data_IF_396929672485
#
_entry.id   IF_396929672485
#
_cell.length_a   1.000
_cell.length_b   1.000
_cell.length_c   1.000
_cell.angle_alpha   90.00
_cell.angle_beta   90.00
_cell.angle_gamma   90.00
#
_symmetry.space_group_name_H-M   'P 1'
#
loop_
_entity.id
_entity.type
_entity.pdbx_description
1 polymer ?
#
# COMPACT_ATOMS: atom_id res chain seq x y z
N UNK A 1 -21.86 -49.54 -24.52
CA UNK A 1 -20.71 -49.29 -23.57
C UNK A 1 -20.81 -47.51 -24.07
N UNK A 2 -20.76 -46.20 -23.41
CA UNK A 2 -20.66 -45.26 -23.49
C UNK A 2 -20.92 -43.86 -22.55
N UNK A 3 -20.23 -44.74 -21.31
CA UNK A 3 -20.55 -43.37 -20.12
C UNK A 3 -19.83 -42.25 -20.25
N UNK A 4 -20.75 -41.05 -20.81
CA UNK A 4 -20.15 -39.84 -20.61
C UNK A 4 -20.00 -39.52 -19.05
N UNK A 5 -18.63 -39.26 -18.70
CA UNK A 5 -18.29 -38.49 -17.57
C UNK A 5 -18.44 -37.31 -17.84
N UNK A 6 -19.57 -36.06 -17.28
CA UNK A 6 -19.66 -34.58 -17.67
C UNK A 6 -18.55 -34.44 -16.41
N UNK A 7 -17.57 -33.59 -16.81
CA UNK A 7 -16.82 -32.52 -15.83
C UNK A 7 -17.68 -31.41 -15.64
N UNK A 8 -17.97 -31.18 -14.34
CA UNK A 8 -18.35 -30.55 -14.01
C UNK A 8 -17.48 -29.56 -13.26
N UNK A 9 -17.71 -28.24 -14.34
CA UNK A 9 -16.66 -26.99 -13.60
C UNK A 9 -17.01 -26.19 -12.46
N UNK A 10 -16.63 -26.48 -11.32
CA UNK A 10 -16.58 -25.45 -10.13
C UNK A 10 -16.05 -24.23 -10.32
N UNK A 11 -16.94 -22.94 -11.00
CA UNK A 11 -15.78 -21.76 -10.92
C UNK A 11 -15.94 -21.26 -9.16
N UNK A 12 -14.61 -21.26 -9.14
CA UNK A 12 -14.95 -20.83 -7.42
C UNK A 12 -14.98 -19.51 -8.08
N UNK A 13 -15.71 -18.39 -7.69
CA UNK A 13 -15.52 -16.94 -7.63
C UNK A 13 -15.16 -16.67 -7.29
N UNK A 14 -13.38 -16.19 -6.54
CA UNK A 14 -12.95 -15.25 -5.57
C UNK A 14 -13.52 -14.10 -5.69
N UNK A 15 -14.39 -13.86 -4.70
CA UNK A 15 -14.88 -12.33 -3.88
C UNK A 15 -13.52 -12.04 -3.25
N UNK A 16 -12.98 -10.94 -4.12
CA UNK A 16 -12.01 -9.91 -3.47
C UNK A 16 -12.56 -9.15 -2.55
N UNK A 17 -12.81 -8.97 -1.25
CA UNK A 17 -12.80 -8.17 -0.26
C UNK A 17 -12.02 -7.33 -0.71
N UNK A 18 -13.07 -6.11 -0.94
CA UNK A 18 -12.32 -5.09 -0.81
C UNK A 18 -11.60 -4.32 0.79
N UNK A 19 -10.52 -3.79 0.33
CA UNK A 19 -9.55 -3.43 1.56
C UNK A 19 -10.26 -2.09 2.52
N UNK A 20 -10.11 -2.72 3.59
CA UNK A 20 -10.75 -1.82 4.66
C UNK A 20 -9.38 -0.66 4.66
N UNK A 21 -9.63 0.56 4.73
CA UNK A 21 -8.52 1.80 5.11
C UNK A 21 -8.33 1.80 6.74
N UNK A 22 -6.75 1.18 6.46
CA UNK A 22 -6.01 1.12 7.82
C UNK A 22 -4.81 1.94 7.96
N UNK A 23 -4.08 2.09 8.91
CA UNK A 23 -2.55 2.36 8.85
C UNK A 23 -1.81 1.95 8.34
N UNK A 24 -1.87 0.28 7.92
CA UNK A 24 -0.96 -0.24 6.89
C UNK A 24 -1.34 0.72 5.60
N UNK A 25 -2.18 1.62 5.05
CA UNK A 25 -2.11 1.82 3.88
C UNK A 25 -1.61 3.81 3.67
N UNK A 26 -1.13 3.66 5.47
CA UNK A 26 0.03 5.12 4.74
C UNK A 26 1.23 5.26 4.53
N UNK A 27 1.71 5.86 3.83
CA UNK A 27 3.11 5.70 2.32
C UNK A 27 2.64 7.20 1.51
N UNK A 28 4.06 6.39 0.68
CA UNK A 28 4.34 7.31 -0.24
C UNK A 28 3.75 6.16 -1.62
N UNK A 29 2.92 7.00 -2.18
CA UNK A 29 2.13 6.67 -3.95
C UNK A 29 2.40 7.55 -4.64
N UNK A 30 2.64 7.17 -6.07
CA UNK A 30 3.03 7.73 -7.47
C UNK A 30 2.48 6.54 -8.67
N UNK A 31 2.60 7.59 -9.43
CA UNK A 31 2.14 7.11 -10.87
C UNK A 31 3.38 6.36 -11.42
N UNK A 32 3.65 5.60 -12.30
CA UNK A 32 4.66 5.10 -12.53
C UNK A 32 4.76 5.46 -13.82
N UNK A 33 3.99 5.79 -14.58
CA UNK A 33 4.36 6.43 -16.42
C UNK A 33 4.59 7.55 -15.98
N UNK A 34 3.66 8.71 -14.94
CA UNK A 34 4.08 9.89 -14.85
C UNK A 34 4.69 10.42 -13.70
N UNK A 35 6.07 9.81 -13.46
CA UNK A 35 7.27 9.68 -12.19
C UNK A 35 7.19 11.30 -12.26
N UNK A 36 7.30 11.74 -10.98
CA UNK A 36 7.31 13.41 -10.67
C UNK A 36 6.55 14.08 -10.06
N UNK A 37 5.15 13.92 -9.77
CA UNK A 37 4.20 13.86 -8.83
C UNK A 37 3.70 13.04 -8.10
N UNK A 38 2.97 12.92 -6.85
CA UNK A 38 2.60 11.53 -6.07
C UNK A 38 2.40 12.06 -4.79
N UNK A 39 1.37 11.29 -3.69
CA UNK A 39 0.76 11.67 -2.66
C UNK A 39 1.66 11.03 -1.73
N UNK A 40 1.41 11.62 -0.71
CA UNK A 40 1.92 11.30 0.94
C UNK A 40 0.52 10.96 1.22
N UNK A 41 -0.02 10.17 1.90
CA UNK A 41 -1.40 9.37 2.74
C UNK A 41 -0.55 9.44 4.42
N UNK A 42 -1.11 9.73 5.09
CA UNK A 42 -1.38 9.54 6.37
C UNK A 42 -2.82 9.00 6.60
N UNK A 43 -3.34 8.12 7.04
CA UNK A 43 -4.61 7.65 7.69
C UNK A 43 -4.25 7.21 9.26
N UNK A 44 -4.94 8.71 9.75
CA UNK A 44 -4.96 8.95 11.42
C UNK A 44 -6.00 8.00 11.93
N UNK A 45 -7.46 7.56 11.35
CA UNK A 45 -8.24 6.87 12.31
C UNK A 45 -9.23 5.95 11.28
N UNK A 46 -10.06 5.13 11.78
CA UNK A 46 -10.88 4.76 10.92
C UNK A 46 -12.00 5.69 9.88
N UNK A 47 -11.85 6.78 10.56
CA UNK A 47 -12.88 7.76 9.81
C UNK A 47 -12.25 8.87 8.86
N UNK A 48 -10.67 9.57 9.59
CA UNK A 48 -10.14 10.13 8.98
C UNK A 48 -8.85 9.88 8.23
N UNK A 49 -7.95 10.33 6.95
CA UNK A 49 -7.24 10.38 6.05
C UNK A 49 -6.87 11.52 5.52
N UNK A 50 -5.47 11.82 5.97
CA UNK A 50 -5.24 13.34 5.21
C UNK A 50 -4.27 13.12 3.77
N UNK A 51 -4.83 13.80 2.56
CA UNK A 51 -3.86 13.37 1.22
C UNK A 51 -3.04 14.88 0.99
N UNK A 52 -1.75 14.45 1.19
CA UNK A 52 -0.79 15.51 0.37
C UNK A 52 -0.59 15.31 -0.90
N UNK A 53 -0.49 16.07 -1.94
CA UNK A 53 -0.53 15.41 -3.51
C UNK A 53 0.04 16.29 -3.84
N UNK A 54 1.80 16.28 -4.47
CA UNK A 54 2.33 16.93 -4.45
C UNK A 54 2.49 17.04 -6.30
N UNK A 55 2.04 17.95 -6.91
CA UNK A 55 1.82 17.92 -8.56
C UNK A 55 2.63 19.62 -9.01
N UNK A 56 1.78 19.96 -10.01
CA UNK A 56 2.46 21.57 -10.36
C UNK A 56 1.22 21.98 -11.24
N UNK A 57 1.33 23.45 -11.21
CA UNK A 57 0.39 24.82 -11.61
C UNK A 57 0.65 24.35 -13.24
N UNK A 58 -0.38 24.85 -14.05
CA UNK A 58 0.05 24.84 -15.52
C UNK A 58 0.73 25.67 -15.93
N UNK A 59 1.31 26.58 -15.27
CA UNK A 59 2.60 26.87 -15.88
C UNK A 59 3.77 25.90 -15.28
N UNK A 60 3.61 24.95 -14.48
CA UNK A 60 4.80 24.01 -14.68
C UNK A 60 5.02 24.31 -13.20
N UNK A 61 5.29 25.31 -12.55
CA UNK A 61 5.50 25.72 -11.49
C UNK A 61 4.73 24.51 -10.23
N UNK A 62 5.74 23.61 -9.03
CA UNK A 62 5.44 23.18 -8.39
C UNK A 62 4.24 23.51 -7.22
N UNK A 63 3.62 22.67 -7.03
CA UNK A 63 2.66 22.85 -5.97
C UNK A 63 2.37 21.82 -5.01
N UNK A 64 1.67 21.67 -4.21
CA UNK A 64 1.21 20.53 -3.09
C UNK A 64 -0.47 21.01 -2.79
N UNK A 65 -0.77 20.16 -2.76
CA UNK A 65 -2.86 20.55 -2.76
C UNK A 65 -2.79 19.55 -1.40
N UNK A 66 -3.43 19.46 -0.47
CA UNK A 66 -3.96 18.67 0.56
C UNK A 66 -5.52 18.74 1.06
N UNK A 67 -6.48 17.72 0.94
CA UNK A 67 -7.04 17.12 1.33
C UNK A 67 -7.19 16.25 2.51
N UNK A 68 -8.26 16.55 3.77
CA UNK A 68 -8.10 15.59 4.52
C UNK A 68 -10.00 14.89 4.44
N UNK A 69 -9.65 13.68 4.01
CA UNK A 69 -11.03 13.00 3.47
C UNK A 69 -11.65 12.11 4.84
N UNK A 70 -12.48 11.70 4.68
CA UNK A 70 -13.57 10.92 5.26
C UNK A 70 -13.52 9.27 4.70
N UNK A 71 -13.26 8.73 5.33
CA UNK A 71 -12.75 6.81 5.05
C UNK A 71 -14.56 6.47 4.88
N UNK A 72 -14.36 5.98 3.78
CA UNK A 72 -15.97 4.95 3.70
C UNK A 72 -15.07 3.50 2.76
N UNK A 73 -15.30 2.49 3.57
CA UNK A 73 -14.90 1.43 2.75
C UNK A 73 -13.26 1.42 2.76
N UNK A 74 -13.17 1.38 1.84
CA UNK A 74 -11.93 1.38 0.66
C UNK A 74 -11.62 2.53 0.25
N UNK A 75 -12.55 3.66 0.13
CA UNK A 75 -12.43 5.07 -0.33
C UNK A 75 -12.53 5.96 0.91
N UNK A 76 -11.14 7.17 0.57
CA UNK A 76 -11.16 8.29 1.07
C UNK A 76 -11.65 9.63 0.29
N UNK A 77 -12.38 10.59 0.33
CA UNK A 77 -12.84 11.59 -0.04
C UNK A 77 -13.09 13.06 0.49
N UNK A 78 -12.92 13.82 -0.26
CA UNK A 78 -12.40 15.26 0.71
C UNK A 78 -12.73 16.11 -0.42
N UNK A 79 -12.68 17.56 0.21
CA UNK A 79 -12.25 18.79 -0.41
C UNK A 79 -10.87 19.05 -0.15
N UNK A 80 -10.25 19.48 -1.34
CA UNK A 80 -8.83 19.69 -1.68
C UNK A 80 -8.88 21.15 -1.59
N UNK A 81 -7.10 21.28 -1.02
CA UNK A 81 -6.65 22.87 -0.51
C UNK A 81 -5.66 23.27 -1.49
N UNK A 82 -5.11 24.16 -1.25
CA UNK A 82 -3.72 24.51 -1.53
C UNK A 82 -3.71 26.09 -0.61
N UNK A 83 -2.45 26.55 -0.55
CA UNK A 83 -1.94 27.52 0.40
C UNK A 83 -0.87 28.44 -0.88
N UNK A 84 -1.13 29.62 -0.55
CA UNK A 84 -0.11 30.72 -0.92
C UNK A 84 0.28 31.81 -0.11
N UNK A 85 0.99 32.11 -0.75
CA UNK A 85 1.70 34.05 0.09
C UNK A 85 2.46 34.04 1.14
N UNK A 86 2.70 32.88 1.87
CA UNK A 86 3.95 32.60 3.10
C UNK A 86 5.12 32.30 2.18
N UNK A 87 6.30 33.13 2.49
CA UNK A 87 7.67 32.88 2.05
C UNK A 87 8.47 32.45 2.74
N UNK A 88 9.19 31.54 2.49
CA UNK A 88 10.75 31.10 3.35
C UNK A 88 11.32 32.10 3.74
N UNK A 89 11.21 31.27 5.11
CA UNK A 89 11.89 32.74 5.86
C UNK A 89 11.30 33.95 6.29
N UNK A 90 10.21 34.40 5.88
CA UNK A 90 9.16 35.09 6.74
C UNK A 90 7.76 34.54 7.14
N UNK A 91 7.60 33.77 7.84
CA UNK A 91 6.91 32.84 8.66
C UNK A 91 5.76 33.41 9.02
N UNK A 92 5.31 34.27 8.20
CA UNK A 92 4.15 35.23 9.00
C UNK A 92 2.83 35.24 8.85
N UNK A 93 1.76 33.93 9.50
CA UNK A 93 0.31 33.50 9.38
C UNK A 93 -1.03 34.44 8.67
N UNK A 94 -0.36 35.61 8.72
CA UNK A 94 -1.30 36.74 8.48
C UNK A 94 -1.31 37.20 6.82
N UNK A 95 0.10 36.05 6.19
CA UNK A 95 0.14 36.11 4.73
C UNK A 95 -0.31 34.91 3.78
N UNK A 96 -1.19 33.90 4.89
CA UNK A 96 -1.36 32.71 3.99
C UNK A 96 -3.07 32.73 2.87
N UNK A 97 -3.05 32.27 2.48
CA UNK A 97 -4.07 32.18 1.56
C UNK A 97 -4.33 30.86 1.16
N UNK A 98 -5.15 30.19 1.86
CA UNK A 98 -5.95 28.83 1.22
C UNK A 98 -6.93 28.84 0.94
N UNK A 99 -6.86 28.27 -0.77
CA UNK A 99 -7.59 28.28 -1.67
C UNK A 99 -8.28 27.21 -1.79
N UNK A 100 -9.51 26.58 -2.12
CA UNK A 100 -10.38 25.33 -2.38
C UNK A 100 -9.79 25.31 -3.78
N UNK A 101 -9.37 24.21 -4.41
CA UNK A 101 -8.92 23.52 -5.50
C UNK A 101 -9.90 23.01 -5.98
N UNK A 102 -10.23 22.02 -5.29
CA UNK A 102 -11.46 20.79 -5.38
C UNK A 102 -11.91 19.44 -5.44
N UNK A 103 -12.47 18.71 -5.56
CA UNK A 103 -11.87 17.30 -4.67
C UNK A 103 -11.26 16.46 -5.27
N UNK A 104 -10.82 15.87 -4.10
CA UNK A 104 -9.72 14.19 -4.60
C UNK A 104 -10.63 13.03 -3.77
N UNK A 105 -10.62 11.97 -4.06
CA UNK A 105 -10.47 10.64 -3.88
C UNK A 105 -9.45 9.81 -4.18
N UNK A 106 -9.16 8.68 -3.37
CA UNK A 106 -8.71 7.72 -3.27
C UNK A 106 -9.11 6.43 -3.31
N UNK A 107 -9.01 5.71 -4.47
CA UNK A 107 -10.05 4.25 -3.91
C UNK A 107 -8.40 3.04 -3.72
N UNK A 108 -8.32 2.72 -2.62
CA UNK A 108 -7.12 1.44 -2.63
C UNK A 108 -7.97 0.11 -2.80
N UNK A 109 -7.29 -0.44 -4.18
CA UNK A 109 -7.56 -1.23 -4.59
C UNK A 109 -7.03 -2.73 -3.95
N UNK A 110 -6.01 -2.39 -3.98
CA UNK A 110 -4.98 -3.33 -2.32
C UNK A 110 -4.46 -2.87 -2.28
N UNK A 111 -3.02 -3.42 -1.09
CA UNK A 111 -1.78 -2.64 -0.32
C UNK A 111 -0.89 -1.87 -1.37
N UNK A 112 -0.97 -2.28 -2.40
CA UNK A 112 -0.11 -1.58 -3.21
C UNK A 112 -0.53 -1.14 -4.74
N UNK A 113 -1.78 -0.66 -4.98
CA UNK A 113 -2.43 -0.03 -5.94
C UNK A 113 -3.58 0.49 -5.70
N UNK A 114 -3.96 1.69 -5.86
CA UNK A 114 -4.92 2.53 -5.80
C UNK A 114 -5.25 3.58 -6.83
N UNK A 115 -6.30 3.93 -6.84
CA UNK A 115 -6.40 4.77 -8.22
C UNK A 115 -6.59 6.17 -7.34
N UNK A 116 -6.24 7.22 -7.79
CA UNK A 116 -6.84 8.62 -7.14
C UNK A 116 -8.00 9.75 -8.35
N UNK A 117 -8.82 9.72 -8.24
CA UNK A 117 -9.69 10.39 -8.80
C UNK A 117 -9.28 12.22 -8.18
N UNK A 118 -9.84 12.85 -9.25
CA UNK A 118 -9.93 14.43 -9.02
C UNK A 118 -10.68 15.40 -9.85
N UNK A 119 -11.33 16.29 -9.09
CA UNK A 119 -12.18 17.19 -9.99
C UNK A 119 -11.68 18.74 -9.28
N UNK A 120 -11.27 19.65 -10.20
CA UNK A 120 -10.90 21.11 -9.91
C UNK A 120 -11.67 21.86 -10.20
N UNK A 121 -12.07 22.79 -8.99
CA UNK A 121 -13.14 24.34 -9.81
C UNK A 121 -11.97 24.94 -10.93
N UNK A 122 -10.94 24.73 -11.01
CA UNK A 122 -10.46 25.23 -11.81
C UNK A 122 -10.00 24.65 -12.94
N UNK A 123 -10.96 25.44 -14.04
CA UNK A 123 -11.47 24.80 -15.62
C UNK A 123 -10.00 24.38 -16.35
N UNK A 124 -8.95 25.12 -16.06
CA UNK A 124 -7.60 24.25 -17.20
C UNK A 124 -7.43 23.21 -16.10
N UNK A 125 -7.64 22.95 -15.24
CA UNK A 125 -6.95 21.53 -14.49
C UNK A 125 -8.02 20.20 -14.62
N UNK A 126 -9.41 20.96 -14.92
CA UNK A 126 -10.27 19.77 -15.42
C UNK A 126 -10.41 18.60 -14.32
N UNK A 127 -10.89 17.30 -14.60
CA UNK A 127 -10.79 16.02 -13.69
C UNK A 127 -10.47 15.09 -14.49
N UNK A 128 -10.01 13.82 -13.83
CA UNK A 128 -9.55 12.32 -14.09
C UNK A 128 -9.13 11.72 -13.01
N UNK A 129 -8.49 10.62 -13.41
CA UNK A 129 -8.03 9.33 -12.53
C UNK A 129 -6.70 9.37 -13.25
N UNK A 130 -6.32 9.16 -11.80
CA UNK A 130 -4.68 8.24 -12.20
C UNK A 130 -4.43 7.06 -11.56
N UNK A 131 -3.88 5.88 -11.43
CA UNK A 131 -3.75 5.01 -11.32
C UNK A 131 -2.21 4.87 -10.34
N UNK A 132 -2.10 4.88 -9.40
CA UNK A 132 -0.97 4.67 -8.30
C UNK A 132 -0.55 3.41 -7.91
N UNK A 133 0.61 3.84 -7.55
CA UNK A 133 1.13 2.67 -7.06
C UNK A 133 2.05 3.00 -5.98
N UNK A 134 1.91 1.70 -4.83
CA UNK A 134 2.69 2.45 -3.18
C UNK A 134 4.70 2.37 -3.80
N UNK A 135 5.05 3.27 -3.52
CA UNK A 135 6.47 3.73 -3.48
C UNK A 135 6.85 3.37 -2.58
N UNK A 136 6.53 3.45 -1.15
CA UNK A 136 7.02 3.62 0.46
C UNK A 136 5.90 3.17 1.62
N UNK A 137 6.44 2.44 2.19
CA UNK A 137 5.48 2.31 3.48
C UNK A 137 5.70 2.62 4.58
N UNK A 138 4.93 3.15 5.55
CA UNK A 138 5.86 3.45 6.78
C UNK A 138 6.47 2.40 7.14
N UNK A 139 7.39 2.38 7.95
CA UNK A 139 8.42 1.20 8.82
C UNK A 139 7.24 0.60 9.89
N UNK A 140 7.05 -0.83 10.14
CA UNK A 140 6.65 -1.62 11.00
C UNK A 140 4.96 -1.52 10.55
N UNK A 141 4.72 -0.65 9.57
CA UNK A 141 2.92 -1.08 9.16
C UNK A 141 3.18 -1.83 7.90
N UNK A 142 3.19 -2.94 8.01
CA UNK A 142 3.21 -3.99 6.94
C UNK A 142 2.17 -4.54 6.38
N UNK A 143 1.67 -4.31 5.63
CA UNK A 143 0.02 -4.63 5.04
C UNK A 143 -0.27 -5.95 5.41
N UNK A 144 0.67 -6.99 4.94
CA UNK A 144 0.44 -8.81 5.58
C UNK A 144 0.96 -8.27 7.37
N UNK A 145 -0.38 -9.30 8.02
CA UNK A 145 -0.34 -9.30 9.52
C UNK A 145 0.71 -10.63 9.63
N UNK A 146 1.23 -11.07 8.34
CA UNK A 146 2.01 -12.35 8.73
C UNK A 146 3.17 -11.69 9.14
N UNK A 147 3.32 -12.31 10.35
CA UNK A 147 5.18 -12.07 11.09
C UNK A 147 6.37 -12.55 10.15
N UNK A 148 5.31 -13.39 9.08
CA UNK A 148 6.26 -14.25 8.46
C UNK A 148 7.07 -13.51 7.35
N UNK A 149 8.93 -12.94 7.70
CA UNK A 149 9.35 -12.50 7.22
C UNK A 149 9.34 -13.19 5.52
N UNK A 150 9.39 -14.89 5.19
CA UNK A 150 9.43 -15.48 4.39
C UNK A 150 9.38 -16.78 4.51
N UNK A 151 9.19 -17.69 3.53
CA UNK A 151 9.77 -18.87 3.39
C UNK A 151 11.47 -19.64 2.55
N UNK A 152 11.97 -20.43 3.05
CA UNK A 152 13.06 -20.55 2.50
C UNK A 152 13.44 -22.02 2.42
N UNK A 153 13.35 -22.87 1.29
CA UNK A 153 13.33 -23.96 1.15
C UNK A 153 15.26 -23.85 1.12
N UNK A 154 15.37 -24.82 2.16
CA UNK A 154 16.69 -25.39 2.93
C UNK A 154 17.30 -26.54 2.95
N UNK A 155 18.50 -26.51 2.97
CA UNK A 155 19.19 -28.28 3.22
C UNK A 155 19.66 -28.37 4.80
N UNK A 156 19.35 -28.96 5.01
CA UNK A 156 19.81 -29.23 7.34
C UNK A 156 20.89 -30.25 7.08
N UNK A 157 22.10 -30.28 7.56
CA UNK A 157 22.91 -31.34 8.10
C UNK A 157 23.32 -31.33 9.30
N UNK A 158 22.72 -33.07 9.70
CA UNK A 158 23.40 -33.49 11.00
C UNK A 158 23.82 -34.73 10.88
N UNK A 159 24.65 -34.79 12.16
CA UNK A 159 25.24 -36.21 12.04
C UNK A 159 25.59 -37.30 10.69
N UNK A 160 25.78 -36.29 9.60
CA UNK A 160 26.20 -37.06 8.50
C UNK A 160 25.17 -37.15 7.47
N UNK A 161 24.02 -36.93 7.80
CA UNK A 161 22.91 -37.09 6.91
C UNK A 161 22.54 -35.22 6.38
N UNK A 162 22.04 -35.42 5.46
CA UNK A 162 21.20 -34.70 4.62
C UNK A 162 20.00 -34.47 4.29
N UNK A 163 18.95 -33.60 4.97
CA UNK A 163 17.43 -33.73 4.18
C UNK A 163 17.23 -32.24 3.88
N UNK A 164 15.96 -32.33 3.32
CA UNK A 164 15.57 -31.10 2.59
C UNK A 164 14.44 -30.67 3.17
N UNK A 165 14.25 -29.31 3.23
CA UNK A 165 12.91 -28.92 3.75
C UNK A 165 12.29 -27.54 3.81
N UNK A 166 11.41 -26.94 4.34
CA UNK A 166 11.48 -25.70 4.88
C UNK A 166 11.53 -24.96 6.00
N UNK A 167 12.05 -22.89 5.74
CA UNK A 167 12.67 -22.45 7.13
C UNK A 167 11.13 -21.28 6.93
N UNK A 168 10.52 -21.19 7.61
CA UNK A 168 9.61 -19.98 7.59
C UNK A 168 10.66 -18.85 8.98
N UNK A 169 10.72 -17.85 8.69
CA UNK A 169 10.92 -16.84 8.48
C UNK A 169 10.09 -15.88 9.37
N UNK A 170 10.29 -15.23 11.20
CA UNK A 170 9.71 -14.12 11.51
C UNK A 170 10.54 -12.96 11.53
N UNK A 171 9.81 -11.77 11.54
CA UNK A 171 9.99 -10.59 11.05
C UNK A 171 10.74 -10.10 12.95
N UNK A 172 10.22 -10.41 14.16
CA UNK A 172 11.10 -10.86 15.39
C UNK A 172 11.99 -11.55 15.68
N UNK A 173 12.71 -12.40 14.66
CA UNK A 173 13.51 -13.11 14.84
C UNK A 173 13.28 -14.25 14.95
N UNK A 174 12.44 -14.73 14.89
CA UNK A 174 12.31 -16.01 15.41
C UNK A 174 12.16 -17.03 13.81
N UNK A 175 12.38 -18.15 14.12
CA UNK A 175 12.31 -19.18 12.84
C UNK A 175 11.72 -20.74 13.48
N UNK A 176 10.82 -20.77 12.55
CA UNK A 176 10.46 -22.84 12.18
C UNK A 176 11.05 -23.55 11.52
N UNK A 177 11.26 -24.34 11.34
CA UNK A 177 12.02 -25.00 10.16
C UNK A 177 10.99 -26.65 10.25
N UNK A 178 11.50 -26.95 9.04
CA UNK A 178 11.04 -28.66 8.69
C UNK A 178 12.05 -29.41 8.00
N UNK A 179 12.51 -30.04 7.70
CA UNK A 179 13.15 -30.91 6.77
C UNK A 179 13.42 -32.01 7.43
N UNK A 180 13.78 -33.18 6.23
CA UNK A 180 13.12 -34.35 6.06
C UNK A 180 14.34 -34.86 5.08
N UNK A 181 14.90 -36.37 5.47
CA UNK A 181 15.87 -37.39 4.93
C UNK A 181 14.74 -38.60 4.82
N UNK A 182 15.70 -39.62 3.83
CA UNK A 182 14.74 -41.01 3.99
C UNK A 182 14.68 -41.58 5.06
N UNK A 183 15.73 -41.39 6.11
CA UNK A 183 15.29 -41.88 7.41
C UNK A 183 15.31 -41.25 8.63
N UNK A 184 15.36 -39.67 8.49
CA UNK A 184 14.89 -38.82 9.62
C UNK A 184 14.19 -37.73 9.20
N UNK A 185 13.63 -37.32 10.25
CA UNK A 185 12.53 -35.88 9.85
C UNK A 185 13.22 -35.18 11.45
N UNK A 186 13.67 -33.44 11.19
CA UNK A 186 13.30 -32.45 12.17
C UNK A 186 12.32 -31.47 12.16
N UNK A 187 12.21 -31.18 13.45
CA UNK A 187 11.55 -30.08 13.61
C UNK A 187 12.34 -29.24 14.39
N UNK A 188 12.32 -27.75 14.07
CA UNK A 188 12.80 -26.77 15.03
C UNK A 188 12.47 -25.56 15.25
N UNK A 189 12.82 -24.84 16.36
CA UNK A 189 12.13 -23.70 16.77
C UNK A 189 13.31 -23.08 16.68
N UNK A 190 13.68 -21.53 16.67
CA UNK A 190 15.02 -20.77 16.92
C UNK A 190 14.86 -19.51 16.58
N UNK A 191 16.32 -18.76 16.22
CA UNK A 191 16.42 -17.29 15.61
C UNK A 191 17.24 -17.63 14.43
N UNK A 192 17.05 -16.15 13.85
CA UNK A 192 17.36 -15.67 13.10
C UNK A 192 18.32 -14.54 12.88
N UNK A 193 19.10 -14.19 12.37
CA UNK A 193 19.75 -12.74 12.51
C UNK A 193 19.99 -12.33 10.81
N UNK A 194 19.79 -11.20 10.55
CA UNK A 194 19.74 -10.39 9.03
C UNK A 194 21.33 -9.64 9.08
#
# INVERSE_FOLDING_TARGET
>A
MKRLLGLLSLFIALNASAIEINSKLSGIWYNQDQSGHGLNIAVLDENTTIVYWYVYHIDGTPMFLITVGQNQGDRVSGVTYYNTGMKFGEFNTADIVETEWGTATVLFEDCNSATLEYSSNVVEYGSGSIQMVRLAAVAGLKCTDTPLHGNYNGSWAASGEVGYGFASLFANGDMVFWAASDSSAEVGIGQWWT
#
